data_IF_892418526550
#
_entry.id   IF_892418526550
#
_cell.length_a   1.000
_cell.length_b   1.000
_cell.length_c   1.000
_cell.angle_alpha   90.00
_cell.angle_beta   90.00
_cell.angle_gamma   90.00
#
_symmetry.space_group_name_H-M   'P 1'
#
loop_
_entity.id
_entity.type
_entity.pdbx_description
1 polymer ?
#
# COMPACT_ATOMS: atom_id res chain seq x y z
N UNK A 1 -52.69 68.24 21.45
CA UNK A 1 -51.66 68.32 20.02
C UNK A 1 -50.50 67.42 20.19
N UNK A 2 -50.48 66.12 19.81
CA UNK A 2 -49.83 65.16 20.57
C UNK A 2 -48.73 64.78 19.28
N UNK A 3 -49.35 65.16 17.95
CA UNK A 3 -48.38 65.00 17.17
C UNK A 3 -46.37 65.65 16.76
N UNK A 4 -46.46 66.94 17.49
CA UNK A 4 -45.33 67.33 17.33
C UNK A 4 -44.37 66.48 18.13
N UNK A 5 -44.60 66.57 19.57
CA UNK A 5 -44.20 65.53 20.99
C UNK A 5 -43.68 63.85 19.97
N UNK A 6 -44.43 63.39 19.71
CA UNK A 6 -44.57 61.63 19.06
C UNK A 6 -42.60 62.09 18.27
N UNK A 7 -42.86 63.00 17.32
CA UNK A 7 -41.38 63.57 16.58
C UNK A 7 -40.06 63.57 17.32
N UNK A 8 -40.22 64.16 18.43
CA UNK A 8 -39.41 64.34 19.27
C UNK A 8 -38.24 63.20 19.32
N UNK A 9 -39.40 62.28 19.84
CA UNK A 9 -39.24 60.92 20.52
C UNK A 9 -38.31 59.63 19.87
N UNK A 10 -38.41 59.87 18.41
CA UNK A 10 -37.46 59.74 17.46
C UNK A 10 -35.95 59.90 17.38
N UNK A 11 -35.52 58.86 17.97
CA UNK A 11 -33.59 59.26 18.02
C UNK A 11 -33.35 59.77 16.31
N UNK A 12 -32.42 60.71 16.38
CA UNK A 12 -31.70 61.01 14.98
C UNK A 12 -30.77 60.05 14.48
N UNK A 13 -31.11 59.39 13.58
CA UNK A 13 -30.01 58.13 13.35
C UNK A 13 -29.10 59.14 12.43
N UNK A 14 -28.05 58.72 12.98
CA UNK A 14 -26.68 59.41 12.62
C UNK A 14 -26.25 58.56 11.68
N UNK A 15 -26.20 58.82 10.24
CA UNK A 15 -25.75 58.11 8.89
C UNK A 15 -24.20 57.72 9.13
N UNK A 16 -23.76 58.90 9.32
CA UNK A 16 -21.91 58.71 9.63
C UNK A 16 -21.60 57.77 10.50
N UNK A 17 -22.14 57.48 11.32
CA UNK A 17 -22.04 56.56 12.32
C UNK A 17 -22.65 54.80 11.59
N UNK A 18 -23.50 54.72 11.06
CA UNK A 18 -23.95 53.60 10.35
C UNK A 18 -22.35 53.58 9.55
N UNK A 19 -22.33 54.51 8.58
CA UNK A 19 -21.26 54.07 7.42
C UNK A 19 -20.05 53.85 8.05
N UNK A 20 -19.86 54.56 9.60
CA UNK A 20 -18.92 53.93 10.11
C UNK A 20 -19.03 52.32 10.71
N UNK A 21 -20.07 51.51 11.49
CA UNK A 21 -20.15 50.34 11.53
C UNK A 21 -20.20 49.91 10.22
N UNK A 22 -20.68 50.01 9.31
CA UNK A 22 -20.47 49.37 8.09
C UNK A 22 -19.41 48.85 7.35
N UNK A 23 -18.39 50.28 7.61
CA UNK A 23 -17.18 49.78 6.98
C UNK A 23 -16.52 49.03 8.32
N UNK A 24 -16.32 48.91 9.31
CA UNK A 24 -16.39 47.98 9.72
C UNK A 24 -16.47 46.72 10.08
N UNK A 25 -17.56 46.44 9.73
CA UNK A 25 -17.98 44.97 9.52
C UNK A 25 -17.62 44.58 8.48
N UNK A 26 -17.35 45.39 7.51
CA UNK A 26 -16.71 44.79 5.49
C UNK A 26 -15.40 44.57 6.24
N UNK A 27 -14.60 45.45 7.09
CA UNK A 27 -13.45 44.81 7.13
C UNK A 27 -13.39 43.75 7.89
N UNK A 28 -13.79 43.84 8.82
CA UNK A 28 -14.16 42.48 9.43
C UNK A 28 -14.21 41.42 8.94
N UNK A 29 -15.39 41.53 7.72
CA UNK A 29 -15.48 40.34 6.87
C UNK A 29 -14.53 39.97 5.75
N UNK A 30 -13.79 40.90 5.52
CA UNK A 30 -12.80 40.67 4.47
C UNK A 30 -11.77 40.32 5.09
N UNK A 31 -11.21 40.72 6.34
CA UNK A 31 -10.54 40.01 7.09
C UNK A 31 -10.60 38.70 7.62
N UNK A 32 -11.79 38.24 7.99
CA UNK A 32 -12.14 37.13 7.77
C UNK A 32 -12.51 36.26 6.82
N UNK A 33 -12.86 36.56 5.64
CA UNK A 33 -12.66 35.78 4.31
C UNK A 33 -10.76 35.66 4.19
N UNK A 34 -10.16 36.35 4.10
CA UNK A 34 -8.69 36.33 3.77
C UNK A 34 -8.04 35.67 4.80
N UNK A 35 -8.48 35.10 6.44
CA UNK A 35 -7.96 34.21 6.75
C UNK A 35 -8.45 33.01 6.73
N UNK A 36 -10.04 32.96 6.53
CA UNK A 36 -10.05 31.56 5.99
C UNK A 36 -10.05 31.22 4.70
N UNK A 37 -9.53 31.97 3.79
CA UNK A 37 -8.87 31.60 2.49
C UNK A 37 -7.20 31.40 2.33
N UNK A 38 -6.64 31.68 3.70
CA UNK A 38 -5.12 31.89 3.65
C UNK A 38 -5.26 30.02 4.88
N UNK A 39 -5.95 29.68 5.40
CA UNK A 39 -6.14 28.48 6.06
C UNK A 39 -6.42 27.84 5.36
N UNK A 40 -7.54 27.82 4.06
CA UNK A 40 -7.95 26.61 3.03
C UNK A 40 -6.81 26.66 2.18
N UNK A 41 -5.93 27.16 1.59
CA UNK A 41 -4.71 27.35 1.07
C UNK A 41 -3.54 26.79 1.92
N UNK A 42 -3.11 26.25 2.99
CA UNK A 42 -2.38 25.90 3.96
C UNK A 42 -2.50 24.41 3.90
N UNK A 43 -3.95 24.38 4.12
CA UNK A 43 -4.43 22.90 4.46
C UNK A 43 -4.47 22.66 3.29
N UNK A 44 -4.85 22.87 2.20
CA UNK A 44 -4.67 22.51 0.56
C UNK A 44 -3.37 21.96 0.28
N UNK A 45 -2.34 23.09 0.37
CA UNK A 45 -1.20 22.61 0.44
C UNK A 45 -0.44 21.39 1.50
N UNK A 46 -0.98 21.15 2.38
CA UNK A 46 -0.22 20.44 3.27
C UNK A 46 -1.14 18.92 2.61
N UNK A 47 -2.28 19.15 2.51
CA UNK A 47 -2.81 18.12 1.85
C UNK A 47 -2.38 17.41 0.85
N UNK A 48 -1.86 18.30 -0.47
CA UNK A 48 -1.38 18.36 -1.50
C UNK A 48 0.06 17.53 -0.90
N UNK A 49 0.97 18.23 -0.19
CA UNK A 49 2.48 17.56 -0.17
C UNK A 49 1.97 16.25 0.89
N UNK A 50 0.77 15.77 1.36
CA UNK A 50 1.21 14.78 2.45
C UNK A 50 0.81 13.54 1.26
N UNK A 51 -0.22 13.56 -0.04
CA UNK A 51 -0.79 12.88 -0.97
C UNK A 51 0.41 12.91 -1.69
N UNK A 52 1.15 13.90 -2.13
CA UNK A 52 2.73 13.52 -3.22
C UNK A 52 3.53 12.85 -2.19
N UNK A 53 3.73 12.96 -0.85
CA UNK A 53 5.02 12.42 -0.36
C UNK A 53 4.77 10.49 -0.05
N UNK A 54 2.95 10.38 0.34
CA UNK A 54 2.19 9.20 0.01
C UNK A 54 2.36 8.52 -1.16
N UNK A 55 2.27 8.84 -2.65
CA UNK A 55 2.37 8.70 -3.51
C UNK A 55 3.54 8.00 -3.62
N UNK A 56 4.69 8.96 -3.58
CA UNK A 56 6.10 8.75 -3.64
C UNK A 56 6.66 7.20 -3.15
N UNK A 57 6.32 7.54 -2.07
CA UNK A 57 6.55 5.98 -0.90
C UNK A 57 5.84 5.05 -1.11
N UNK A 58 4.82 5.11 -1.71
CA UNK A 58 4.33 3.61 -2.50
C UNK A 58 4.67 3.44 -3.62
N UNK A 59 5.40 4.53 -4.87
CA UNK A 59 6.39 4.54 -5.82
C UNK A 59 7.60 3.56 -5.57
N UNK A 60 7.99 4.23 -4.62
CA UNK A 60 9.38 3.66 -4.18
C UNK A 60 9.41 2.22 -3.77
N UNK A 61 7.97 1.87 -3.19
CA UNK A 61 7.72 0.67 -2.32
C UNK A 61 7.60 -0.37 -3.01
N UNK A 62 6.61 0.09 -4.21
CA UNK A 62 6.44 -1.33 -5.42
C UNK A 62 7.81 -1.27 -6.58
N UNK A 63 8.39 -0.13 -6.65
CA UNK A 63 9.87 -0.20 -7.35
C UNK A 63 10.96 -1.10 -6.61
N UNK A 64 10.74 -1.27 -4.72
CA UNK A 64 11.96 -2.19 -4.34
C UNK A 64 11.29 -3.55 -4.31
N UNK A 65 10.05 -4.17 -4.63
CA UNK A 65 9.08 -5.00 -4.61
C UNK A 65 9.67 -5.81 -5.99
N UNK A 66 9.29 -5.37 -6.78
CA UNK A 66 9.81 -5.32 -8.34
C UNK A 66 11.52 -6.10 -8.61
N UNK A 67 12.21 -5.01 -8.34
CA UNK A 67 13.39 -4.97 -7.58
C UNK A 67 13.90 -6.43 -6.90
N UNK A 68 12.98 -6.30 -6.27
CA UNK A 68 13.85 -7.64 -4.98
C UNK A 68 13.17 -9.45 -5.32
N UNK A 69 12.33 -8.78 -6.13
CA UNK A 69 11.24 -10.17 -6.75
C UNK A 69 10.89 -9.83 -8.30
N UNK A 70 12.22 -10.12 -8.85
CA UNK A 70 12.46 -10.31 -10.43
C UNK A 70 11.26 -11.51 -10.33
N UNK A 71 11.33 -11.55 -11.95
CA UNK A 71 10.29 -12.87 -12.54
C UNK A 71 11.07 -13.96 -12.32
N UNK A 72 10.56 -14.92 -11.96
CA UNK A 72 11.29 -16.37 -11.99
C UNK A 72 11.25 -17.72 -11.84
N UNK A 73 11.63 -18.59 -11.93
CA UNK A 73 11.01 -19.87 -12.52
C UNK A 73 11.58 -21.15 -11.05
N UNK A 74 10.00 -21.36 -10.49
CA UNK A 74 10.28 -22.46 -9.60
C UNK A 74 9.92 -23.71 -9.81
N UNK A 75 9.56 -24.88 -9.30
CA UNK A 75 9.18 -25.80 -8.86
C UNK A 75 8.62 -26.24 -7.44
N UNK A 76 7.24 -25.76 -7.38
CA UNK A 76 6.05 -25.97 -6.28
C UNK A 76 5.89 -27.09 -5.53
N UNK A 77 6.33 -28.00 -4.75
CA UNK A 77 6.73 -29.19 -4.14
C UNK A 77 6.39 -29.23 -2.88
N UNK A 78 5.32 -28.26 -2.05
CA UNK A 78 4.36 -28.65 -1.28
C UNK A 78 3.73 -27.04 -1.18
N UNK A 79 2.36 -27.34 -0.25
CA UNK A 79 1.71 -26.42 0.82
C UNK A 79 1.71 -26.56 1.50
N UNK A 80 1.18 -25.20 2.53
CA UNK A 80 1.38 -25.72 3.96
C UNK A 80 0.69 -24.36 4.37
N UNK A 81 0.10 -23.74 6.09
CA UNK A 81 -0.59 -23.23 6.42
C UNK A 81 0.78 -22.26 7.34
N UNK A 82 1.25 -22.74 7.32
CA UNK A 82 2.51 -22.00 8.18
C UNK A 82 4.01 -22.37 7.98
N UNK A 83 4.89 -21.61 7.65
CA UNK A 83 6.30 -21.42 7.89
C UNK A 83 6.81 -22.79 8.32
N UNK A 84 6.69 -23.46 9.13
CA UNK A 84 7.02 -24.45 9.75
C UNK A 84 6.29 -25.52 9.48
N UNK A 85 5.13 -25.91 8.86
CA UNK A 85 4.56 -26.97 8.32
C UNK A 85 5.40 -27.08 6.78
N UNK A 86 6.07 -26.06 6.22
CA UNK A 86 6.68 -26.43 4.54
C UNK A 86 7.88 -26.54 5.38
N UNK A 87 8.79 -26.52 6.48
CA UNK A 87 10.23 -26.43 6.81
C UNK A 87 9.78 -28.20 6.80
N UNK A 88 8.80 -28.69 7.67
CA UNK A 88 9.25 -29.74 7.86
C UNK A 88 8.78 -31.02 6.63
N UNK A 89 7.91 -30.03 5.35
CA UNK A 89 7.92 -30.76 4.51
C UNK A 89 8.73 -31.14 3.38
N UNK A 90 9.60 -30.02 3.67
CA UNK A 90 10.71 -29.74 2.87
C UNK A 90 12.25 -30.35 3.18
N UNK A 91 11.91 -31.07 4.61
CA UNK A 91 12.91 -31.47 5.25
C UNK A 91 12.66 -33.12 4.97
N UNK A 92 11.48 -33.80 5.27
CA UNK A 92 10.35 -34.98 4.36
C UNK A 92 11.27 -34.98 2.74
N UNK A 93 10.94 -34.11 2.16
CA UNK A 93 11.37 -34.19 0.54
C UNK A 93 12.64 -34.39 0.52
N UNK A 94 13.82 -33.76 1.35
CA UNK A 94 15.33 -33.78 0.97
C UNK A 94 15.27 -35.37 1.31
N UNK A 95 14.85 -35.98 2.25
CA UNK A 95 15.46 -36.96 2.66
C UNK A 95 15.11 -38.37 1.57
N UNK A 96 13.48 -37.73 1.06
CA UNK A 96 13.37 -38.78 0.06
C UNK A 96 13.97 -38.71 -1.39
N UNK A 97 13.95 -37.29 -2.00
CA UNK A 97 14.54 -37.22 -3.26
C UNK A 97 16.09 -36.51 -3.68
N UNK A 98 16.61 -37.16 -3.93
CA UNK A 98 18.50 -36.68 -3.93
C UNK A 98 18.05 -35.69 -4.96
N UNK A 99 17.14 -35.08 -6.36
CA UNK A 99 17.00 -33.86 -6.73
C UNK A 99 16.64 -32.72 -5.59
N UNK A 100 15.94 -32.78 -4.77
CA UNK A 100 15.39 -31.97 -3.91
C UNK A 100 16.40 -31.44 -3.23
N UNK A 101 17.25 -32.89 -2.31
CA UNK A 101 18.51 -32.42 -1.00
C UNK A 101 19.16 -31.05 -1.07
N UNK A 102 19.60 -31.16 -2.53
CA UNK A 102 20.66 -29.80 -2.83
C UNK A 102 20.10 -28.53 -2.70
N UNK A 103 18.39 -28.12 -2.95
CA UNK A 103 17.85 -27.12 -3.40
C UNK A 103 17.48 -25.92 -2.11
N UNK A 104 17.20 -24.63 -2.47
CA UNK A 104 17.03 -23.99 -1.56
C UNK A 104 15.75 -24.28 -1.05
N UNK A 105 15.13 -23.63 -0.19
CA UNK A 105 13.38 -23.83 0.09
C UNK A 105 13.27 -22.50 0.02
N UNK A 106 11.58 -21.99 -0.35
CA UNK A 106 11.66 -20.84 -0.70
C UNK A 106 9.56 -20.86 -0.57
N UNK A 107 9.13 -19.89 -0.04
CA UNK A 107 7.99 -19.49 0.18
C UNK A 107 7.79 -18.51 -0.30
N UNK A 108 5.81 -18.81 -0.71
CA UNK A 108 5.29 -17.68 -1.56
C UNK A 108 3.58 -17.61 -0.86
N UNK A 109 3.02 -16.84 -1.19
CA UNK A 109 1.96 -17.05 -0.23
C UNK A 109 0.86 -16.87 -1.40
N UNK A 110 0.09 -17.74 -1.08
CA UNK A 110 -1.13 -17.79 -2.02
C UNK A 110 -2.27 -18.13 -1.12
N UNK A 111 -3.10 -17.47 -1.69
CA UNK A 111 -4.46 -17.14 -0.37
C UNK A 111 -4.22 -17.27 0.80
N UNK A 112 -4.54 -18.33 1.85
CA UNK A 112 -4.74 -18.21 3.35
C UNK A 112 -3.34 -19.15 3.35
N UNK A 113 -2.93 -19.78 2.49
CA UNK A 113 -1.41 -21.28 2.59
C UNK A 113 0.03 -20.51 2.17
N UNK A 114 0.50 -21.30 1.91
CA UNK A 114 1.83 -20.87 1.65
C UNK A 114 2.30 -22.18 0.70
N UNK A 115 2.79 -21.53 -0.47
CA UNK A 115 3.46 -22.21 -1.66
C UNK A 115 4.84 -22.85 -1.33
N UNK A 116 5.24 -23.77 -0.87
CA UNK A 116 6.92 -24.46 -0.88
C UNK A 116 7.17 -24.89 -2.12
N UNK A 117 8.25 -24.06 -2.92
CA UNK A 117 9.16 -23.90 -3.76
C UNK A 117 10.67 -24.57 -3.62
N UNK A 118 11.18 -24.61 -4.72
CA UNK A 118 12.91 -25.01 -4.93
C UNK A 118 13.01 -24.33 -6.01
N UNK A 119 14.44 -23.85 -6.25
CA UNK A 119 15.22 -22.76 -7.30
C UNK A 119 15.94 -21.63 -6.59
N UNK A 120 15.77 -20.93 -7.23
CA UNK A 120 15.31 -20.16 -8.71
C UNK A 120 16.06 -20.94 -9.87
N UNK A 121 15.17 -21.56 -10.54
CA UNK A 121 16.03 -22.05 -11.78
C UNK A 121 15.97 -20.79 -13.16
N UNK A 122 17.07 -21.07 -13.25
CA UNK A 122 17.70 -20.42 -15.02
C UNK A 122 16.42 -20.12 -15.95
N UNK A 123 15.72 -21.21 -15.63
CA UNK A 123 14.38 -20.99 -17.30
C UNK A 123 13.39 -22.12 -16.90
N UNK A 124 12.01 -21.55 -17.32
CA UNK A 124 11.01 -22.13 -17.22
C UNK A 124 11.04 -24.17 -17.68
N UNK A 125 12.28 -24.46 -18.56
CA UNK A 125 12.32 -25.73 -19.02
C UNK A 125 12.72 -26.26 -18.12
N UNK A 126 14.27 -25.93 -17.59
CA UNK A 126 14.82 -26.55 -16.28
C UNK A 126 13.98 -27.15 -15.33
N UNK A 127 13.21 -26.15 -14.99
CA UNK A 127 12.33 -26.49 -13.60
C UNK A 127 11.35 -27.47 -14.18
N UNK A 128 10.53 -27.54 -15.80
CA UNK A 128 9.98 -28.56 -15.98
C UNK A 128 10.30 -30.04 -16.57
N UNK A 129 12.08 -30.07 -16.92
CA UNK A 129 12.78 -31.13 -16.85
C UNK A 129 12.64 -31.98 -15.40
N UNK A 130 12.88 -30.78 -14.00
CA UNK A 130 13.21 -31.56 -12.85
C UNK A 130 11.38 -32.07 -12.45
N UNK A 131 10.29 -31.12 -13.02
CA UNK A 131 9.32 -31.22 -12.55
C UNK A 131 8.77 -32.88 -13.31
N UNK A 132 9.37 -33.31 -14.59
CA UNK A 132 9.39 -34.52 -14.66
C UNK A 132 9.96 -35.82 -14.66
N UNK A 133 11.11 -35.32 -14.01
CA UNK A 133 12.30 -36.47 -13.31
C UNK A 133 11.46 -36.81 -11.90
N UNK A 134 11.18 -36.13 -11.34
CA UNK A 134 10.17 -35.46 -9.94
C UNK A 134 8.89 -37.09 -9.73
N UNK A 135 7.85 -36.37 -10.55
CA UNK A 135 7.05 -37.03 -11.21
C UNK A 135 6.88 -38.25 -11.40
N UNK A 136 7.80 -38.59 -12.23
CA UNK A 136 8.53 -40.08 -12.24
C UNK A 136 8.96 -40.85 -11.17
N UNK A 137 9.48 -40.22 -10.34
CA UNK A 137 9.51 -40.79 -8.98
C UNK A 137 8.53 -41.02 -7.92
N UNK A 138 7.25 -40.39 -8.25
CA UNK A 138 6.41 -40.54 -7.81
C UNK A 138 5.87 -38.83 -6.66
N UNK A 139 6.90 -38.26 -7.13
CA UNK A 139 6.44 -36.74 -6.38
C UNK A 139 5.40 -36.01 -6.95
N UNK A 140 4.75 -35.19 -6.26
CA UNK A 140 3.56 -34.42 -6.36
C UNK A 140 4.23 -33.28 -6.67
N UNK A 141 4.89 -32.42 -8.12
CA UNK A 141 5.37 -31.37 -8.30
C UNK A 141 4.50 -30.49 -9.30
N UNK A 142 4.85 -29.41 -9.11
CA UNK A 142 4.92 -28.86 -10.40
C UNK A 142 5.52 -27.61 -10.89
N UNK A 143 6.01 -27.33 -12.03
CA UNK A 143 7.07 -26.16 -12.15
C UNK A 143 6.08 -24.93 -12.41
N UNK A 144 6.01 -23.50 -11.88
CA UNK A 144 5.54 -22.70 -11.24
C UNK A 144 6.48 -21.56 -11.86
N UNK A 145 6.01 -20.48 -12.39
CA UNK A 145 6.17 -19.28 -12.89
C UNK A 145 5.86 -18.18 -11.63
N UNK A 146 6.83 -17.18 -11.15
CA UNK A 146 6.08 -15.99 -10.06
C UNK A 146 6.45 -14.28 -11.68
N UNK A 147 5.63 -14.10 -11.55
CA UNK A 147 5.82 -12.67 -11.89
C UNK A 147 6.46 -11.53 -11.33
N UNK A 148 6.79 -10.21 -11.75
CA UNK A 148 7.64 -9.29 -11.84
C UNK A 148 6.94 -8.64 -9.92
N UNK A 149 7.63 -8.68 -9.04
CA UNK A 149 6.99 -8.22 -7.52
C UNK A 149 6.31 -9.08 -6.90
N UNK A 150 6.06 -10.56 -7.27
CA UNK A 150 5.61 -11.41 -6.39
C UNK A 150 6.28 -11.68 -5.43
N UNK A 151 6.17 -11.71 -4.70
CA UNK A 151 7.16 -12.13 -3.19
C UNK A 151 7.62 -13.10 -2.89
N UNK A 152 8.52 -13.63 -2.91
CA UNK A 152 9.25 -15.10 -2.29
C UNK A 152 10.06 -14.99 -1.67
N UNK A 153 9.93 -15.73 -0.68
CA UNK A 153 11.15 -15.56 0.53
C UNK A 153 11.46 -16.88 0.68
N UNK A 154 13.55 -16.28 1.34
CA UNK A 154 13.70 -17.69 1.22
C UNK A 154 13.03 -18.48 2.71
N UNK A 155 12.71 -19.57 2.48
CA UNK A 155 12.71 -20.56 4.03
C UNK A 155 13.38 -20.63 4.58
N UNK A 156 13.55 -20.37 5.98
CA UNK A 156 14.33 -19.82 6.93
C UNK A 156 13.65 -21.18 8.31
N UNK A 157 13.86 -21.83 8.34
CA UNK A 157 12.83 -22.90 9.70
C UNK A 157 13.81 -24.21 9.22
N UNK A 158 14.50 -24.40 9.45
CA UNK A 158 15.25 -26.18 9.49
C UNK A 158 14.80 -26.59 10.74
#
# INVERSE_FOLDING_TARGET
MPDAERQSTVAAVDLNEIAAMQAERRAEREAAAAAAAAKAKKEAAAKAKAEAAAKAKKEAEEKKRLADNPARNWLQVGVGQSKSALAFTMKRLRGQYDSIAPQDAWTARWGQTNRLLVGPFASFARAKELETKLKAAGADVFAWKSDAGEVVETLTGE
#
